data_IF_083665427609
#
_entry.id   IF_083665427609
#
_cell.length_a   1.000
_cell.length_b   1.000
_cell.length_c   1.000
_cell.angle_alpha   90.00
_cell.angle_beta   90.00
_cell.angle_gamma   90.00
#
_symmetry.space_group_name_H-M   'P 1'
#
loop_
_entity.id
_entity.type
_entity.pdbx_description
1 polymer ?
#
# COMPACT_ATOMS: atom_id res chain seq x y z
N UNK A 1 5.73 -17.02 -15.26
CA UNK A 1 5.74 -15.31 -15.70
C UNK A 1 6.51 -14.84 -14.13
N UNK A 2 7.08 -13.95 -14.54
CA UNK A 2 7.98 -13.12 -13.85
C UNK A 2 6.95 -12.28 -12.73
N UNK A 3 8.22 -11.82 -11.86
CA UNK A 3 7.09 -10.79 -11.15
C UNK A 3 7.81 -9.22 -11.29
N UNK A 4 7.10 -8.36 -11.64
CA UNK A 4 7.26 -7.01 -11.94
C UNK A 4 8.25 -6.20 -10.48
N UNK A 5 8.78 -5.29 -10.74
CA UNK A 5 9.25 -4.32 -10.04
C UNK A 5 9.12 -3.41 -10.35
N UNK A 6 8.18 -2.02 -9.53
CA UNK A 6 8.60 -1.15 -10.13
C UNK A 6 8.81 0.08 -8.77
N UNK A 7 9.81 0.93 -9.14
CA UNK A 7 10.35 2.27 -8.27
C UNK A 7 10.73 3.42 -8.87
N UNK A 8 11.05 4.39 -8.92
CA UNK A 8 11.09 5.91 -9.45
C UNK A 8 12.01 6.53 -8.46
N UNK A 9 13.53 7.01 -9.24
CA UNK A 9 14.22 7.73 -8.28
C UNK A 9 13.82 9.06 -7.57
N UNK A 10 12.93 9.45 -8.60
CA UNK A 10 11.82 10.64 -7.87
C UNK A 10 11.33 10.67 -6.22
N UNK A 11 11.00 9.24 -5.72
CA UNK A 11 10.50 8.65 -4.65
C UNK A 11 11.61 9.12 -3.59
N UNK A 12 13.10 9.16 -4.32
CA UNK A 12 14.29 9.41 -3.34
C UNK A 12 14.58 10.94 -2.94
N UNK A 13 13.64 11.86 -3.65
CA UNK A 13 13.74 13.57 -3.43
C UNK A 13 12.40 13.87 -2.86
N UNK A 14 11.77 13.12 -2.07
CA UNK A 14 10.81 13.50 -1.01
C UNK A 14 11.11 13.62 0.15
N UNK A 15 11.79 14.89 0.94
CA UNK A 15 12.68 14.96 2.05
C UNK A 15 11.77 15.12 3.17
N UNK A 16 11.93 14.41 4.60
CA UNK A 16 11.30 14.80 5.25
C UNK A 16 12.22 15.70 6.54
N UNK A 17 11.51 16.03 7.52
CA UNK A 17 12.68 16.66 8.47
C UNK A 17 13.80 15.77 9.44
N UNK A 18 14.89 16.38 9.46
CA UNK A 18 15.80 15.17 10.70
C UNK A 18 15.19 14.41 11.64
N UNK A 19 15.08 12.72 11.40
CA UNK A 19 14.36 12.35 12.58
C UNK A 19 12.66 11.79 12.39
N UNK A 20 12.51 12.50 11.21
CA UNK A 20 10.88 11.91 10.46
C UNK A 20 11.12 10.35 9.88
N UNK A 21 10.29 9.79 11.00
CA UNK A 21 10.45 7.91 10.66
C UNK A 21 9.82 7.54 9.39
N UNK A 22 9.19 8.30 8.55
CA UNK A 22 8.83 7.93 6.92
C UNK A 22 10.11 9.15 6.71
N UNK A 23 11.61 8.31 5.85
CA UNK A 23 12.88 8.80 5.77
C UNK A 23 13.25 8.22 4.19
N UNK A 24 14.01 8.74 3.31
CA UNK A 24 14.36 8.65 2.37
C UNK A 24 15.42 7.25 2.45
N UNK A 25 16.11 6.58 3.56
CA UNK A 25 16.32 5.50 3.89
C UNK A 25 16.01 4.48 3.79
N UNK A 26 14.31 4.41 4.36
CA UNK A 26 13.68 3.09 3.77
C UNK A 26 13.17 2.94 2.15
N UNK A 27 13.32 3.62 1.28
CA UNK A 27 13.66 2.78 0.15
C UNK A 27 14.82 2.58 -0.29
N UNK A 28 15.84 2.99 0.47
CA UNK A 28 17.30 2.86 0.49
C UNK A 28 17.74 1.67 0.34
N UNK A 29 16.95 1.13 2.33
CA UNK A 29 17.17 -0.35 2.39
C UNK A 29 16.59 -1.49 1.54
N UNK A 30 15.27 -1.17 1.28
CA UNK A 30 14.59 -1.91 0.43
C UNK A 30 15.40 -2.48 -0.58
N UNK A 31 15.88 -1.00 -1.97
CA UNK A 31 16.93 -1.77 -2.73
C UNK A 31 17.82 -2.11 -2.59
N UNK A 32 18.54 -2.01 -1.57
CA UNK A 32 19.55 -3.15 -0.99
C UNK A 32 19.46 -4.33 -0.87
N UNK A 33 18.39 -4.70 -0.67
CA UNK A 33 17.94 -5.83 0.29
C UNK A 33 17.65 -6.39 -1.08
N UNK A 34 16.99 -5.97 -2.03
CA UNK A 34 16.58 -6.84 -3.13
C UNK A 34 17.71 -6.89 -4.30
N UNK A 35 18.61 -6.21 -3.74
CA UNK A 35 19.92 -6.27 -4.73
C UNK A 35 20.81 -7.74 -4.59
N UNK A 36 20.16 -8.41 -3.57
CA UNK A 36 21.04 -9.43 -3.62
C UNK A 36 20.74 -10.47 -4.84
N UNK A 37 21.43 -11.48 -4.77
CA UNK A 37 21.17 -12.71 -5.68
C UNK A 37 19.97 -13.43 -6.09
N UNK A 38 19.45 -13.37 -5.17
CA UNK A 38 17.70 -14.49 -4.79
C UNK A 38 17.32 -13.79 -5.87
N UNK A 39 16.98 -12.45 -5.93
CA UNK A 39 16.46 -10.92 -6.16
C UNK A 39 16.86 -11.30 -7.76
N UNK A 40 17.62 -11.60 -8.85
CA UNK A 40 18.74 -11.47 -9.78
C UNK A 40 17.48 -11.41 -11.21
N UNK A 41 16.12 -12.50 -10.67
CA UNK A 41 14.94 -12.37 -11.61
C UNK A 41 13.98 -11.51 -11.26
N UNK A 42 14.13 -10.53 -10.61
CA UNK A 42 12.78 -10.14 -10.45
C UNK A 42 13.25 -8.42 -11.06
N UNK A 43 11.99 -8.78 -12.04
CA UNK A 43 12.11 -7.51 -13.50
C UNK A 43 11.65 -6.36 -13.05
N UNK A 44 12.58 -5.40 -13.06
CA UNK A 44 12.93 -3.82 -12.79
C UNK A 44 12.45 -3.26 -13.70
N UNK A 45 10.91 -2.25 -13.42
CA UNK A 45 10.89 -1.82 -14.55
C UNK A 45 10.70 0.18 -13.99
N UNK A 46 11.02 1.10 -14.51
CA UNK A 46 10.96 2.48 -14.74
C UNK A 46 9.67 2.84 -15.15
N UNK A 47 8.84 3.83 -15.07
CA UNK A 47 7.77 4.29 -16.00
C UNK A 47 8.03 6.12 -15.76
N UNK A 48 6.95 6.36 -16.08
CA UNK A 48 6.76 8.50 -16.76
C UNK A 48 6.29 8.30 -15.19
N UNK A 49 6.11 9.50 -14.43
CA UNK A 49 5.02 10.09 -13.62
C UNK A 49 3.97 9.74 -14.15
N UNK A 50 3.00 9.56 -13.02
CA UNK A 50 1.10 9.88 -13.30
C UNK A 50 1.18 10.93 -14.10
N UNK A 51 -0.06 11.25 -14.88
CA UNK A 51 -0.57 12.83 -15.24
C UNK A 51 -1.54 12.86 -14.15
N UNK A 52 -1.45 14.35 -13.63
CA UNK A 52 -2.53 15.08 -12.88
C UNK A 52 -3.46 14.14 -12.78
N UNK A 53 -4.04 14.13 -13.76
CA UNK A 53 -5.92 13.52 -13.84
C UNK A 53 -6.14 12.01 -13.55
N UNK A 54 -5.12 11.41 -13.21
CA UNK A 54 -5.11 10.18 -11.55
C UNK A 54 -5.63 10.66 -10.64
N UNK A 55 -4.60 11.60 -10.00
CA UNK A 55 -5.42 12.35 -8.94
C UNK A 55 -6.67 11.98 -8.59
N UNK A 56 -7.24 13.03 -9.71
CA UNK A 56 -8.55 13.38 -9.90
C UNK A 56 -9.55 12.03 -9.80
N UNK A 57 -8.99 11.09 -9.97
CA UNK A 57 -9.76 9.41 -9.65
C UNK A 57 -10.35 9.65 -7.96
N UNK A 58 -9.73 9.99 -7.20
CA UNK A 58 -9.92 10.13 -5.58
C UNK A 58 -10.24 11.45 -5.18
N UNK A 59 -9.56 12.41 -5.65
CA UNK A 59 -8.90 13.74 -5.20
C UNK A 59 -9.42 14.77 -5.89
N UNK A 60 -10.50 15.87 -5.07
CA UNK A 60 -10.65 17.24 -5.70
C UNK A 60 -9.67 17.65 -6.11
N UNK A 61 -10.48 18.27 -7.75
CA UNK A 61 -9.36 19.47 -8.24
C UNK A 61 -8.65 20.23 -7.08
N UNK A 62 -9.32 21.47 -6.44
CA UNK A 62 -8.76 22.04 -5.29
C UNK A 62 -7.93 21.60 -4.12
N UNK A 63 -7.95 20.04 -3.54
CA UNK A 63 -7.26 19.69 -3.04
C UNK A 63 -6.01 19.07 -3.93
N UNK A 64 -5.63 18.66 -4.64
CA UNK A 64 -4.93 18.70 -5.64
C UNK A 64 -3.77 19.96 -5.80
N UNK A 65 -4.83 21.08 -6.58
CA UNK A 65 -4.18 22.38 -6.47
C UNK A 65 -3.73 22.84 -5.52
N UNK A 66 -4.35 22.75 -4.28
CA UNK A 66 -3.76 23.24 -2.76
C UNK A 66 -2.26 22.62 -2.38
N UNK A 67 -2.00 21.16 -2.37
CA UNK A 67 -1.07 20.13 -2.48
C UNK A 67 0.47 20.37 -3.45
N UNK A 68 -0.03 20.87 -4.64
CA UNK A 68 1.25 21.48 -5.61
C UNK A 68 1.73 22.98 -4.76
N UNK A 69 0.43 23.68 -5.15
CA UNK A 69 0.74 25.03 -3.60
C UNK A 69 1.66 25.09 -2.67
N UNK A 70 1.49 23.97 -2.25
CA UNK A 70 1.94 23.84 -0.53
C UNK A 70 3.59 23.51 -0.87
N UNK A 71 4.03 22.82 -2.36
CA UNK A 71 5.61 22.31 -2.21
C UNK A 71 6.54 23.76 -1.76
N UNK A 72 7.47 24.08 -1.21
CA UNK A 72 8.05 24.88 -0.80
C UNK A 72 8.94 25.03 -2.27
N UNK A 73 10.05 25.97 -2.51
CA UNK A 73 11.04 25.88 -3.33
C UNK A 73 12.35 26.08 -2.63
N UNK A 74 12.32 25.18 -1.34
CA UNK A 74 13.46 24.91 -0.69
C UNK A 74 12.93 24.43 0.89
N UNK A 75 13.60 23.61 1.34
CA UNK A 75 13.49 23.11 2.86
C UNK A 75 12.13 22.35 2.79
N UNK A 76 11.37 22.50 3.87
CA UNK A 76 10.29 21.34 3.91
C UNK A 76 9.34 22.51 4.51
N UNK A 77 7.89 21.84 4.23
CA UNK A 77 6.66 22.32 4.83
C UNK A 77 5.61 21.69 5.55
N UNK A 78 5.49 21.51 6.66
CA UNK A 78 4.13 21.09 7.14
C UNK A 78 2.78 21.61 6.98
N UNK A 79 2.11 19.82 6.70
CA UNK A 79 0.83 20.13 5.83
C UNK A 79 -0.16 19.80 7.14
N UNK A 80 0.28 18.95 7.91
CA UNK A 80 -0.49 18.70 9.39
C UNK A 80 0.41 18.19 10.35
N UNK A 81 0.00 18.12 11.34
CA UNK A 81 1.11 17.37 12.57
C UNK A 81 2.06 16.36 12.35
N UNK A 82 1.92 15.62 11.27
CA UNK A 82 3.23 14.49 10.79
C UNK A 82 3.20 14.13 9.12
N UNK A 83 2.52 15.39 8.50
CA UNK A 83 2.59 15.01 6.60
C UNK A 83 3.59 16.55 6.27
N UNK A 84 4.55 16.17 5.89
CA UNK A 84 6.05 16.83 5.64
C UNK A 84 5.71 16.86 3.78
N UNK A 85 6.23 18.46 3.26
CA UNK A 85 6.53 18.10 1.61
C UNK A 85 7.65 19.36 1.62
N UNK A 86 7.91 18.29 1.00
CA UNK A 86 9.92 19.49 0.15
C UNK A 86 9.89 19.77 -1.08
N UNK A 87 10.86 20.47 -1.46
CA UNK A 87 10.74 20.57 -3.61
C UNK A 87 10.53 19.35 -4.53
N UNK A 88 10.71 17.96 -3.79
CA UNK A 88 10.47 17.22 -5.10
C UNK A 88 9.46 16.40 -4.71
N UNK A 89 8.48 16.30 -3.49
CA UNK A 89 7.62 15.45 -2.83
C UNK A 89 6.54 15.36 -3.87
N UNK A 90 6.31 16.51 -4.79
CA UNK A 90 5.02 16.75 -5.84
C UNK A 90 5.57 15.56 -6.98
N UNK A 91 6.66 15.91 -7.19
CA UNK A 91 7.48 14.20 -8.09
C UNK A 91 7.45 13.28 -7.71
N UNK A 92 7.63 13.22 -6.98
CA UNK A 92 7.55 11.71 -5.87
C UNK A 92 6.37 10.84 -5.58
N UNK A 93 5.43 11.97 -5.08
CA UNK A 93 3.90 11.44 -5.13
C UNK A 93 3.61 11.06 -6.51
N UNK A 94 3.56 11.81 -7.92
CA UNK A 94 2.95 11.51 -8.82
C UNK A 94 3.91 9.90 -9.53
N UNK A 95 5.25 10.00 -9.25
CA UNK A 95 5.89 9.02 -9.60
C UNK A 95 5.55 7.86 -9.43
N UNK A 96 4.90 7.83 -8.08
CA UNK A 96 4.16 6.94 -7.32
C UNK A 96 2.79 6.20 -7.22
N UNK A 97 2.27 7.33 -7.82
CA UNK A 97 0.75 6.41 -8.87
C UNK A 97 1.44 6.20 -9.67
N UNK A 98 2.76 6.83 -10.66
CA UNK A 98 2.42 5.94 -11.87
C UNK A 98 3.30 4.87 -11.77
N UNK A 99 3.90 4.62 -10.72
CA UNK A 99 4.51 3.31 -10.73
C UNK A 99 3.31 2.27 -10.30
N UNK A 100 2.51 2.31 -9.56
CA UNK A 100 1.34 1.50 -9.23
C UNK A 100 0.33 1.27 -10.49
N UNK A 101 0.02 2.36 -11.17
CA UNK A 101 -0.89 2.57 -12.45
C UNK A 101 -0.04 1.34 -13.47
N UNK A 102 1.53 1.55 -13.80
CA UNK A 102 1.56 0.87 -14.56
C UNK A 102 1.88 -0.24 -13.97
N UNK A 103 2.36 -1.24 -12.55
CA UNK A 103 2.51 -2.32 -12.65
C UNK A 103 1.00 -3.16 -12.75
N UNK A 104 -0.31 -2.47 -12.38
CA UNK A 104 -1.62 -2.90 -12.65
C UNK A 104 -1.96 -3.21 -14.11
N UNK A 105 -1.71 -1.97 -15.17
CA UNK A 105 -1.30 -2.38 -16.21
C UNK A 105 -0.80 -2.98 -17.05
N UNK A 106 0.16 -3.46 -16.27
CA UNK A 106 1.59 -4.83 -16.85
C UNK A 106 0.48 -6.20 -16.63
N UNK A 107 -0.24 -5.71 -14.94
CA UNK A 107 -0.87 -7.34 -14.91
C UNK A 107 -1.81 -7.53 -15.57
N UNK A 108 -2.78 -6.64 -15.46
CA UNK A 108 -3.82 -6.42 -16.66
C UNK A 108 -3.91 -6.91 -18.27
N UNK A 109 -2.82 -6.82 -18.14
CA UNK A 109 -2.08 -7.11 -19.79
C UNK A 109 -1.79 -8.34 -20.25
N UNK A 110 -1.51 -9.09 -18.84
CA UNK A 110 -0.88 -10.40 -18.81
C UNK A 110 0.52 -10.39 -18.91
N UNK A 111 0.84 -9.31 -18.66
CA UNK A 111 2.31 -9.65 -18.78
C UNK A 111 3.36 -10.07 -17.65
N UNK A 112 2.47 -9.86 -16.73
CA UNK A 112 3.03 -10.75 -14.97
C UNK A 112 2.19 -11.37 -13.81
N UNK A 113 1.88 -11.96 -13.75
CA UNK A 113 0.82 -12.25 -12.83
C UNK A 113 0.63 -11.64 -11.07
N UNK A 114 1.65 -11.07 -11.04
CA UNK A 114 1.97 -10.22 -9.78
C UNK A 114 3.25 -9.11 -10.10
N UNK A 115 2.77 -7.94 -9.08
CA UNK A 115 4.12 -6.57 -9.43
C UNK A 115 3.84 -6.24 -7.91
N UNK A 116 5.06 -5.78 -7.53
CA UNK A 116 5.48 -4.76 -6.45
C UNK A 116 5.64 -3.74 -6.84
N UNK A 117 5.49 -2.72 -5.91
CA UNK A 117 5.70 -0.89 -6.31
C UNK A 117 6.12 -0.41 -5.14
N UNK A 118 7.48 -0.26 -5.06
CA UNK A 118 8.40 0.22 -3.85
C UNK A 118 8.43 1.90 -3.81
N UNK A 119 7.54 2.28 -3.19
CA UNK A 119 7.52 3.84 -3.22
C UNK A 119 7.50 5.08 -2.07
N UNK A 120 7.49 6.22 -2.36
CA UNK A 120 7.49 6.87 -1.52
C UNK A 120 7.13 8.18 -1.77
N UNK A 121 6.18 9.19 -0.99
CA UNK A 121 5.51 9.11 0.00
C UNK A 121 4.25 7.94 -0.10
N UNK A 122 4.22 6.85 1.35
CA UNK A 122 2.68 6.18 1.21
C UNK A 122 1.36 7.46 0.89
N UNK A 123 0.63 5.89 0.80
CA UNK A 123 -0.57 6.79 0.04
C UNK A 123 -1.94 6.40 1.25
N UNK A 124 -2.11 5.18 1.86
CA UNK A 124 -3.26 4.39 2.61
C UNK A 124 -4.10 5.59 3.71
N UNK A 125 -3.01 6.42 3.89
CA UNK A 125 -3.59 7.61 5.15
C UNK A 125 -4.29 9.00 4.33
N UNK A 126 -4.13 9.34 3.02
CA UNK A 126 -4.71 10.06 1.98
C UNK A 126 -6.45 10.50 2.22
N UNK A 127 -7.34 11.30 2.79
CA UNK A 127 -8.43 10.84 2.83
C UNK A 127 -8.74 11.82 1.49
N UNK A 128 -9.97 11.90 0.90
CA UNK A 128 -10.20 12.58 0.26
C UNK A 128 -10.02 14.21 -0.19
N UNK A 129 -10.32 15.14 1.14
CA UNK A 129 -9.25 16.27 0.56
C UNK A 129 -8.63 16.74 1.96
N UNK A 130 -7.38 15.60 2.24
CA UNK A 130 -6.30 15.37 3.54
C UNK A 130 -5.58 14.93 3.60
N UNK A 131 -4.56 15.19 3.57
CA UNK A 131 -3.06 14.74 3.18
C UNK A 131 -2.72 14.23 5.02
N UNK A 132 -2.58 13.27 5.44
CA UNK A 132 -2.25 13.30 6.62
C UNK A 132 -1.60 11.50 6.72
N UNK A 133 -0.84 10.55 8.25
CA UNK A 133 0.08 9.96 8.16
C UNK A 133 1.51 9.95 6.94
N UNK A 134 1.87 11.20 6.78
CA UNK A 134 2.96 11.25 5.21
C UNK A 134 2.07 10.77 4.32
N UNK A 135 1.29 10.28 4.39
CA UNK A 135 0.39 10.69 2.75
C UNK A 135 -0.11 11.51 2.10
N UNK A 136 0.76 11.84 0.91
CA UNK A 136 0.04 13.07 -0.22
C UNK A 136 -1.03 12.68 -0.72
N UNK A 137 -1.85 11.58 -1.44
CA UNK A 137 -2.47 10.81 -2.15
C UNK A 137 -2.96 9.77 -2.12
N UNK A 138 -3.47 9.17 -2.00
CA UNK A 138 -4.55 7.70 -1.83
C UNK A 138 -3.97 6.92 -2.99
N UNK A 139 -2.77 6.46 -2.95
CA UNK A 139 -2.08 6.01 -4.02
C UNK A 139 -3.09 4.61 -4.58
N UNK A 140 -3.64 3.57 -3.62
CA UNK A 140 -3.85 2.35 -4.21
C UNK A 140 -5.25 2.63 -4.59
N UNK A 141 -6.25 3.21 -3.66
CA UNK A 141 -7.38 3.43 -4.10
C UNK A 141 -7.82 4.24 -5.43
N UNK A 142 -6.47 5.10 -5.60
CA UNK A 142 -6.79 5.59 -7.56
C UNK A 142 -6.47 4.44 -8.51
N UNK A 143 -5.07 3.47 -7.82
CA UNK A 143 -5.33 2.07 -8.80
C UNK A 143 -6.67 1.14 -7.99
N UNK A 144 -7.29 1.35 -7.57
CA UNK A 144 -8.25 0.43 -7.46
C UNK A 144 -9.48 0.95 -8.43
N UNK A 145 -9.91 2.52 -8.49
CA UNK A 145 -10.61 2.95 -9.10
C UNK A 145 -10.21 3.09 -10.48
N UNK A 146 -8.77 2.75 -11.04
CA UNK A 146 -8.21 3.20 -12.44
C UNK A 146 -8.27 1.37 -12.77
N UNK A 147 -8.74 0.15 -11.41
CA UNK A 147 -8.92 -1.11 -12.29
C UNK A 147 -10.52 -1.37 -12.77
N UNK A 148 -11.26 -0.74 -11.93
CA UNK A 148 -12.93 -0.19 -12.52
C UNK A 148 -13.45 0.41 -13.39
N UNK A 149 -12.67 1.41 -13.28
CA UNK A 149 -13.12 2.53 -14.51
C UNK A 149 -12.25 2.26 -16.15
N UNK A 150 -11.02 1.96 -16.01
CA UNK A 150 -10.38 2.12 -16.96
C UNK A 150 -10.17 0.38 -17.56
N UNK A 151 -9.84 -0.78 -17.04
CA UNK A 151 -9.91 -2.05 -17.13
C UNK A 151 -11.41 -2.39 -17.16
N UNK A 152 -12.63 -1.93 -16.51
CA UNK A 152 -13.99 -2.46 -16.56
C UNK A 152 -14.06 -3.67 -15.63
N UNK A 153 -13.06 -3.81 -14.66
CA UNK A 153 -13.34 -4.62 -13.31
C UNK A 153 -14.64 -4.51 -12.58
N UNK A 154 -15.40 -5.59 -12.22
CA UNK A 154 -16.28 -5.53 -11.48
C UNK A 154 -16.24 -5.69 -10.17
N UNK A 155 -15.21 -6.25 -9.97
CA UNK A 155 -14.92 -5.92 -8.55
C UNK A 155 -13.42 -6.44 -8.08
N UNK A 156 -12.73 -5.34 -7.49
CA UNK A 156 -11.37 -5.06 -6.56
C UNK A 156 -11.69 -5.22 -4.95
N UNK A 157 -10.76 -6.34 -4.19
CA UNK A 157 -10.16 -6.13 -3.23
C UNK A 157 -9.13 -5.38 -2.86
N UNK A 158 -9.16 -4.72 -1.85
CA UNK A 158 -7.80 -3.67 -1.46
C UNK A 158 -7.58 -4.22 0.04
N UNK A 159 -6.65 -5.07 0.35
CA UNK A 159 -6.02 -5.54 1.68
C UNK A 159 -5.11 -4.96 2.05
N UNK A 160 -5.05 -4.51 3.17
CA UNK A 160 -3.97 -3.52 3.85
C UNK A 160 -3.63 -4.63 5.17
N UNK A 161 -2.62 -4.53 5.23
CA UNK A 161 -1.88 -5.17 6.50
C UNK A 161 -0.81 -4.18 7.31
N UNK A 162 -0.95 -2.79 6.94
CA UNK A 162 -0.16 -1.60 7.50
C UNK A 162 -1.07 -1.84 9.19
N UNK A 163 0.24 -1.59 10.17
CA UNK A 163 -0.35 -1.95 11.57
C UNK A 163 -1.16 -0.71 11.88
N UNK A 164 -0.84 0.82 11.33
CA UNK A 164 -2.05 1.38 11.00
C UNK A 164 -3.53 1.32 9.86
N UNK A 165 -4.59 1.88 10.93
CA UNK A 165 -5.80 1.64 9.76
C UNK A 165 -5.73 2.60 8.61
N UNK A 166 -5.82 1.83 7.18
CA UNK A 166 -5.98 2.77 6.13
C UNK A 166 -7.26 3.67 5.89
N UNK A 167 -7.46 4.42 6.96
CA UNK A 167 -8.46 5.42 6.80
C UNK A 167 -8.93 6.45 5.57
N UNK A 168 -7.72 6.68 5.03
CA UNK A 168 -7.91 7.62 3.56
C UNK A 168 -8.36 5.99 2.35
N UNK A 169 -7.78 5.56 2.76
CA UNK A 169 -8.10 4.14 1.27
C UNK A 169 -9.83 3.70 1.76
N UNK A 170 -10.28 3.36 3.12
CA UNK A 170 -11.66 3.94 3.60
C UNK A 170 -12.70 4.78 2.74
N UNK A 171 -11.99 5.81 3.30
CA UNK A 171 -12.74 7.41 2.62
C UNK A 171 -12.47 7.05 1.37
N UNK A 172 -12.00 7.16 0.74
CA UNK A 172 -11.96 7.07 -0.46
C UNK A 172 -12.73 5.80 -1.56
N UNK A 173 -12.97 4.53 -0.66
CA UNK A 173 -13.30 3.59 -1.42
C UNK A 173 -14.78 3.03 -0.68
N UNK A 174 -14.97 3.92 0.19
CA UNK A 174 -16.62 3.14 1.27
C UNK A 174 -17.69 3.80 0.14
N UNK A 175 -17.88 3.96 -0.70
CA UNK A 175 -19.18 4.57 -1.30
C UNK A 175 -18.93 4.07 -2.98
N UNK A 176 -17.89 2.81 -3.06
CA UNK A 176 -17.63 2.71 -4.28
C UNK A 176 -18.30 1.17 -3.87
N UNK A 177 -19.51 0.27 -4.41
CA UNK A 177 -19.96 -1.48 -4.06
C UNK A 177 -18.96 -2.01 -4.91
N UNK A 178 -17.88 -2.03 -6.05
CA UNK A 178 -17.54 -2.70 -6.29
C UNK A 178 -15.97 -2.89 -6.31
N UNK A 179 -15.71 -2.13 -4.73
CA UNK A 179 -14.02 -2.61 -4.39
C UNK A 179 -14.66 -2.99 -2.94
N UNK A 180 -13.85 -4.09 -2.42
CA UNK A 180 -13.72 -4.62 -1.25
C UNK A 180 -12.87 -3.88 -0.68
N UNK A 181 -12.89 -3.00 0.75
CA UNK A 181 -11.45 -2.47 1.31
C UNK A 181 -11.45 -3.62 2.54
N UNK A 182 -10.22 -4.18 3.01
CA UNK A 182 -10.03 -4.46 4.38
C UNK A 182 -8.76 -4.71 5.00
N UNK A 183 -8.83 -3.97 6.02
CA UNK A 183 -7.81 -3.19 6.82
C UNK A 183 -7.86 -4.19 8.31
N UNK A 184 -6.31 -4.95 8.22
CA UNK A 184 -6.19 -5.39 9.74
C UNK A 184 -5.16 -4.44 10.30
N UNK A 185 -5.30 -3.68 11.58
CA UNK A 185 -4.28 -2.81 12.23
C UNK A 185 -4.39 -2.41 13.91
N UNK A 186 -3.21 -2.35 14.62
CA UNK A 186 -3.55 -2.49 15.87
C UNK A 186 -4.41 -1.66 16.57
N UNK A 187 -5.64 -1.62 17.36
CA UNK A 187 -6.42 -1.06 18.04
C UNK A 187 -6.47 -0.99 19.49
N UNK A 188 -6.43 0.12 20.14
CA UNK A 188 -6.15 1.22 20.12
C UNK A 188 -4.76 1.91 19.68
N UNK A 189 -4.74 2.71 18.36
CA UNK A 189 -3.75 3.36 17.74
C UNK A 189 -4.46 4.33 16.91
N UNK A 190 -3.04 5.33 16.91
CA UNK A 190 -3.36 6.41 15.98
C UNK A 190 -3.69 5.81 13.82
N UNK A 191 -4.56 6.24 13.61
CA UNK A 191 -5.13 7.12 13.51
C UNK A 191 -6.84 7.46 14.92
N UNK A 192 -6.83 6.04 15.39
CA UNK A 192 -7.93 6.24 16.15
C UNK A 192 -9.46 6.08 15.63
N UNK A 193 -9.17 5.45 13.98
CA UNK A 193 -10.75 4.76 13.23
C UNK A 193 -10.22 3.56 13.37
N UNK A 194 -11.17 3.42 12.39
CA UNK A 194 -10.99 1.32 11.45
C UNK A 194 -12.26 0.61 12.84
N UNK A 195 -13.03 1.17 13.54
CA UNK A 195 -13.78 -0.19 13.89
C UNK A 195 -14.55 -1.03 13.58
N UNK A 196 -14.55 -2.44 14.01
CA UNK A 196 -15.28 -3.24 13.29
C UNK A 196 -16.30 -2.55 13.05
N UNK A 197 -17.11 -2.31 13.40
CA UNK A 197 -18.72 -2.01 13.28
C UNK A 197 -18.96 -0.86 11.75
N UNK A 198 -17.63 -0.20 11.63
CA UNK A 198 -17.38 0.75 10.18
C UNK A 198 -17.15 0.14 9.17
N UNK A 199 -18.46 -0.61 8.31
CA UNK A 199 -18.43 -1.28 7.80
C UNK A 199 -19.18 -0.67 6.27
N UNK A 200 -19.22 0.50 6.21
CA UNK A 200 -18.98 1.39 4.91
C UNK A 200 -21.09 0.82 4.90
N UNK A 201 -21.33 1.95 3.70
CA UNK A 201 -22.81 2.28 3.34
C UNK A 201 -23.54 0.79 2.19
N UNK A 202 -22.20 0.25 1.89
CA UNK A 202 -22.50 -1.25 0.67
C UNK A 202 -22.06 -2.37 1.28
N UNK A 203 -21.55 -2.21 3.05
CA UNK A 203 -20.91 -3.33 3.42
C UNK A 203 -19.94 -4.25 2.87
N UNK A 204 -19.11 -3.12 2.38
CA UNK A 204 -17.75 -3.19 1.39
C UNK A 204 -16.40 -2.96 2.49
N UNK A 205 -16.38 -2.88 3.36
CA UNK A 205 -15.35 -2.24 3.96
C UNK A 205 -15.63 -3.36 5.39
N UNK A 206 -14.19 -4.11 5.89
CA UNK A 206 -13.80 -4.65 7.15
C UNK A 206 -12.63 -4.45 7.38
N UNK A 207 -12.79 -3.98 8.91
CA UNK A 207 -12.21 -3.39 9.85
C UNK A 207 -11.58 -4.44 11.00
N UNK A 208 -10.43 -4.87 10.96
CA UNK A 208 -10.20 -5.78 11.53
C UNK A 208 -9.14 -5.36 13.00
N UNK A 209 -9.77 -4.95 13.96
CA UNK A 209 -8.82 -4.17 15.18
C UNK A 209 -8.14 -5.47 15.63
N UNK A 210 -6.62 -5.32 16.00
CA UNK A 210 -5.74 -6.09 16.75
C UNK A 210 -5.28 -5.37 17.77
N UNK A 211 -5.65 -6.40 18.90
CA UNK A 211 -4.99 -5.42 20.37
C UNK A 211 -3.55 -5.23 20.06
N UNK A 212 -2.88 -4.28 20.88
CA UNK A 212 -1.60 -4.44 21.12
C UNK A 212 -0.96 -5.47 21.89
N UNK A 213 0.53 -6.03 21.29
CA UNK A 213 0.96 -7.45 21.39
C UNK A 213 0.11 -8.22 20.42
N UNK A 214 -0.48 -8.38 19.74
CA UNK A 214 -0.71 -9.38 18.86
C UNK A 214 0.27 -9.75 18.39
N UNK A 215 0.59 -11.39 18.28
CA UNK A 215 1.70 -12.14 17.79
C UNK A 215 0.99 -13.16 16.46
N UNK A 216 2.06 -13.45 15.45
CA UNK A 216 1.72 -13.98 14.15
C UNK A 216 0.43 -15.04 14.09
N UNK A 217 0.66 -15.93 15.44
CA UNK A 217 -0.42 -16.97 15.08
C UNK A 217 -1.90 -16.27 15.69
N UNK A 218 -2.26 -15.55 16.30
CA UNK A 218 -3.15 -14.85 16.83
C UNK A 218 -3.32 -13.55 15.43
N UNK A 219 -3.01 -13.36 14.55
CA UNK A 219 -2.86 -12.65 13.55
C UNK A 219 -3.52 -13.17 12.43
N UNK A 220 -2.88 -14.57 12.23
CA UNK A 220 -2.96 -15.76 11.20
C UNK A 220 -4.29 -16.55 11.47
N UNK A 221 -4.94 -16.29 12.98
CA UNK A 221 -5.98 -16.87 13.29
C UNK A 221 -7.22 -16.07 12.71
N UNK A 222 -7.27 -14.29 12.89
CA UNK A 222 -7.94 -13.29 12.66
C UNK A 222 -8.02 -13.29 11.34
N UNK A 223 -7.29 -13.34 10.70
CA UNK A 223 -7.16 -13.39 9.43
C UNK A 223 -8.13 -14.31 8.45
N UNK A 224 -7.91 -15.98 9.33
CA UNK A 224 -8.48 -16.71 8.49
C UNK A 224 -10.04 -16.83 9.19
N UNK A 225 -10.15 -16.39 10.26
CA UNK A 225 -12.03 -16.24 10.45
C UNK A 225 -12.70 -15.67 9.70
N UNK A 226 -12.15 -14.32 9.44
CA UNK A 226 -13.14 -12.77 9.43
C UNK A 226 -12.40 -12.62 7.82
N UNK A 227 -11.14 -12.52 7.04
CA UNK A 227 -11.00 -11.88 6.14
C UNK A 227 -10.99 -12.80 4.84
N UNK A 228 -10.50 -13.70 5.08
CA UNK A 228 -10.36 -14.95 3.95
C UNK A 228 -11.54 -15.39 3.14
N UNK A 229 -12.49 -15.91 4.05
CA UNK A 229 -14.14 -15.75 3.58
C UNK A 229 -14.72 -14.83 3.40
N UNK A 230 -14.57 -13.77 3.87
CA UNK A 230 -15.22 -12.53 3.18
C UNK A 230 -14.79 -12.27 1.51
N UNK A 231 -13.27 -12.32 1.68
CA UNK A 231 -12.41 -11.94 0.06
C UNK A 231 -13.08 -13.23 -0.96
N UNK A 232 -13.08 -14.28 -0.33
CA UNK A 232 -13.76 -15.42 -1.02
C UNK A 232 -15.49 -15.29 -1.51
N UNK A 233 -15.93 -14.53 -0.28
CA UNK A 233 -17.30 -14.76 -0.68
C UNK A 233 -17.63 -13.14 -2.25
N UNK A 234 -16.77 -12.14 -1.77
CA UNK A 234 -16.65 -11.30 -2.65
C UNK A 234 -16.04 -11.45 -4.23
N UNK A 235 -15.21 -12.54 -3.96
CA UNK A 235 -15.13 -12.87 -5.60
C UNK A 235 -14.39 -12.18 -6.39
N UNK A 236 -12.95 -11.55 -6.19
CA UNK A 236 -12.22 -10.16 -6.67
C UNK A 236 -11.72 -10.77 -7.52
N UNK A 237 -11.70 -9.90 -8.78
CA UNK A 237 -11.18 -10.09 -10.01
C UNK A 237 -9.77 -9.53 -10.36
N UNK A 238 -8.89 -8.89 -9.31
CA UNK A 238 -8.17 -8.16 -8.73
C UNK A 238 -7.93 -8.39 -7.40
N UNK A 239 -6.96 -8.68 -6.90
CA UNK A 239 -6.23 -8.44 -5.30
C UNK A 239 -5.16 -6.94 -5.24
N UNK A 240 -5.59 -5.57 -4.89
CA UNK A 240 -4.31 -4.70 -4.02
C UNK A 240 -3.91 -5.22 -2.96
N UNK A 241 -2.97 -4.87 -2.96
CA UNK A 241 -2.00 -5.06 -1.51
C UNK A 241 -1.55 -3.29 -1.11
N UNK A 242 -1.99 -2.87 0.07
CA UNK A 242 -1.36 -2.18 0.88
C UNK A 242 -0.21 -2.97 1.73
N UNK A 243 0.93 -3.10 1.77
CA UNK A 243 1.84 -3.82 2.39
C UNK A 243 2.79 -2.82 2.97
N UNK A 244 2.16 -2.66 4.28
CA UNK A 244 2.92 -2.28 5.31
C UNK A 244 3.94 -3.03 6.45
N UNK A 245 4.75 -2.82 6.71
CA UNK A 245 5.91 -3.69 7.91
C UNK A 245 6.08 -3.14 8.36
N UNK A 246 5.30 -2.04 9.35
CA UNK A 246 5.53 -1.33 10.51
C UNK A 246 4.57 -2.56 11.89
N UNK A 247 4.17 -3.50 11.25
CA UNK A 247 3.30 -4.40 12.09
C UNK A 247 4.58 -5.48 12.66
N UNK A 248 5.53 -5.05 12.28
CA UNK A 248 7.07 -6.32 12.73
C UNK A 248 7.36 -5.73 13.80
N UNK A 249 7.59 -6.37 14.98
CA UNK A 249 8.18 -6.73 16.42
C UNK A 249 9.25 -5.62 16.78
N UNK A 250 9.60 -5.32 15.58
CA UNK A 250 10.77 -4.32 16.25
C UNK A 250 10.79 -2.56 15.34
N UNK A 251 9.23 -2.61 14.75
CA UNK A 251 8.60 -1.17 14.63
C UNK A 251 9.10 -0.30 15.85
N UNK A 252 9.40 1.44 15.80
CA UNK A 252 9.00 1.69 16.64
C UNK A 252 8.08 2.45 17.10
N UNK A 253 7.07 2.50 16.13
CA UNK A 253 5.69 3.32 15.79
C UNK A 253 4.29 2.25 16.50
N UNK A 254 4.70 1.16 16.31
CA UNK A 254 3.31 0.62 17.19
C UNK A 254 4.05 -0.83 18.26
N UNK A 255 3.20 -1.63 18.45
CA UNK A 255 3.33 -2.74 19.13
C UNK A 255 2.70 -4.57 18.60
N UNK A 256 2.25 -4.50 17.86
CA UNK A 256 2.05 -5.50 16.97
C UNK A 256 3.57 -6.80 16.97
N UNK A 257 3.74 -7.66 17.02
CA UNK A 257 4.41 -8.60 17.62
C UNK A 257 4.92 -9.50 16.14
N UNK A 258 4.48 -8.86 14.69
CA UNK A 258 4.85 -9.80 13.54
C UNK A 258 6.48 -10.25 13.32
N UNK A 259 6.61 -11.05 11.98
CA UNK A 259 7.70 -11.35 11.70
C UNK A 259 7.58 -11.91 10.27
N UNK A 260 9.34 -11.62 9.64
CA UNK A 260 9.09 -11.77 8.14
C UNK A 260 8.76 -13.00 8.03
N UNK A 261 8.48 -14.21 8.60
CA UNK A 261 7.20 -15.52 8.39
C UNK A 261 5.83 -15.24 8.36
N UNK A 262 5.39 -14.42 9.01
CA UNK A 262 3.96 -13.28 8.97
C UNK A 262 3.94 -12.82 7.66
N UNK A 263 4.61 -11.97 7.29
CA UNK A 263 4.41 -11.68 5.77
C UNK A 263 4.54 -12.61 4.76
N UNK A 264 5.65 -13.25 5.27
CA UNK A 264 5.54 -14.20 3.73
C UNK A 264 3.91 -15.33 4.30
N UNK A 265 3.89 -15.42 4.92
CA UNK A 265 2.62 -16.65 5.29
C UNK A 265 1.06 -15.30 4.35
N UNK A 266 0.93 -14.42 4.87
CA UNK A 266 0.03 -13.28 4.57
C UNK A 266 -0.04 -13.05 3.00
N UNK A 267 1.57 -13.29 2.66
CA UNK A 267 1.52 -12.85 0.89
C UNK A 267 0.63 -14.38 0.21
N UNK A 268 1.62 -15.50 0.75
CA UNK A 268 0.98 -16.60 -0.08
C UNK A 268 -0.61 -16.83 0.19
N UNK A 269 -1.39 -16.26 1.25
CA UNK A 269 -2.59 -16.83 1.46
C UNK A 269 -3.81 -15.43 0.44
N UNK A 270 -3.06 -14.49 0.24
CA UNK A 270 -3.33 -13.39 -0.50
C UNK A 270 -3.00 -13.93 -2.14
N UNK A 271 -2.21 -14.54 -2.43
CA UNK A 271 -1.72 -15.20 -3.78
C UNK A 271 -2.77 -16.64 -3.88
N UNK A 272 -3.07 -17.10 -2.87
CA UNK A 272 -3.88 -18.29 -3.43
C UNK A 272 -5.34 -17.86 -3.53
N UNK A 273 -5.73 -16.83 -2.76
CA UNK A 273 -7.17 -16.13 -3.20
C UNK A 273 -7.32 -15.72 -4.25
N UNK A 274 -6.16 -14.87 -4.92
CA UNK A 274 -5.86 -14.50 -6.01
C UNK A 274 -6.08 -15.73 -7.32
N UNK A 275 -5.60 -16.73 -7.04
CA UNK A 275 -5.19 -17.64 -7.71
C UNK A 275 -6.79 -18.10 -7.88
N UNK A 276 -7.36 -18.74 -6.91
CA UNK A 276 -8.84 -18.68 -6.77
C UNK A 276 -9.96 -17.90 -7.62
N UNK A 277 -9.57 -16.67 -7.51
CA UNK A 277 -10.68 -15.52 -7.82
C UNK A 277 -10.49 -14.94 -8.90
N UNK A 278 -9.29 -14.41 -8.48
CA UNK A 278 -8.20 -13.00 -9.75
C UNK A 278 -7.47 -13.57 -10.57
N UNK A 279 -7.52 -15.25 -10.93
CA UNK A 279 -6.34 -15.55 -12.45
C UNK A 279 -4.85 -14.96 -11.73
N UNK A 280 -4.48 -15.41 -10.49
CA UNK A 280 -3.57 -15.05 -9.69
C UNK A 280 -3.11 -13.90 -10.09
N UNK A 281 -3.85 -12.23 -10.33
CA UNK A 281 -3.49 -11.26 -10.38
C UNK A 281 -3.42 -10.10 -9.00
N UNK A 282 -1.90 -10.20 -8.52
CA UNK A 282 -2.08 -9.37 -7.43
C UNK A 282 -1.09 -7.85 -7.78
N UNK A 283 -1.60 -6.63 -7.33
CA UNK A 283 -0.18 -5.69 -7.04
C UNK A 283 -0.41 -4.91 -5.49
N UNK A 284 0.96 -5.36 -5.44
CA UNK A 284 1.12 -4.86 -4.02
C UNK A 284 1.94 -3.24 -4.02
N UNK A 285 1.91 -2.49 -3.14
CA UNK A 285 2.28 -1.13 -3.11
C UNK A 285 3.05 -0.69 -1.24
N UNK A 286 4.37 -0.69 -1.35
CA UNK A 286 4.86 -0.38 0.24
C UNK A 286 4.10 0.90 0.73
N UNK A 287 4.20 0.73 1.91
CA UNK A 287 2.98 1.82 3.06
C UNK A 287 4.54 2.13 4.24
N UNK A 288 3.41 1.42 5.46
CA UNK A 288 4.27 1.72 6.86
C UNK A 288 5.64 0.58 6.25
N UNK A 289 6.64 1.01 7.52
CA UNK A 289 7.87 0.31 8.50
C UNK A 289 8.67 1.26 8.42
N UNK A 290 9.52 1.53 9.83
CA UNK A 290 9.84 2.55 10.06
C UNK A 290 11.68 2.30 10.75
N UNK A 291 11.34 0.66 11.22
CA UNK A 291 12.74 -0.06 11.50
C UNK A 291 13.73 -0.52 10.25
N UNK A 292 14.50 0.00 9.56
CA UNK A 292 15.08 -0.07 8.45
C UNK A 292 15.43 -1.71 7.84
N UNK A 293 16.18 -2.22 9.28
CA UNK A 293 16.40 -3.56 8.61
C UNK A 293 15.19 -4.89 9.12
N UNK A 294 14.30 -4.93 9.96
CA UNK A 294 13.23 -4.94 9.32
C UNK A 294 11.83 -4.66 8.33
N UNK A 295 12.11 -3.40 7.87
CA UNK A 295 11.96 -3.39 7.10
C UNK A 295 12.13 -3.87 5.42
N UNK A 296 13.41 -3.93 5.17
CA UNK A 296 14.00 -4.08 4.25
C UNK A 296 13.86 -5.94 4.31
N UNK A 297 13.90 -6.61 5.53
CA UNK A 297 14.30 -8.24 5.48
C UNK A 297 12.54 -8.59 5.36
N UNK A 298 11.60 -7.82 5.52
CA UNK A 298 10.24 -8.11 5.43
C UNK A 298 9.94 -8.04 4.21
N UNK A 299 10.21 -6.36 3.66
CA UNK A 299 9.80 -6.62 2.40
C UNK A 299 10.53 -8.13 1.23
N UNK A 300 11.63 -7.95 1.54
CA UNK A 300 12.32 -9.11 1.07
C UNK A 300 11.85 -10.49 1.31
N UNK A 301 11.41 -10.95 2.19
CA UNK A 301 10.04 -12.02 2.08
C UNK A 301 8.96 -11.51 1.35
N UNK A 302 8.06 -10.56 1.31
CA UNK A 302 6.69 -10.32 0.86
C UNK A 302 7.31 -10.39 -0.59
N UNK A 303 8.70 -9.95 -1.07
CA UNK A 303 9.16 -9.99 -2.62
C UNK A 303 9.35 -11.20 -3.23
N UNK A 304 10.21 -12.10 -2.14
CA UNK A 304 10.21 -13.30 -2.38
C UNK A 304 9.18 -14.52 -2.45
N UNK A 305 7.87 -14.37 -2.01
CA UNK A 305 6.67 -15.03 -2.24
C UNK A 305 6.15 -14.60 -3.37
N UNK A 306 5.64 -13.14 -3.67
CA UNK A 306 5.30 -12.91 -5.03
C UNK A 306 6.50 -13.33 -6.03
N UNK A 307 7.46 -13.84 -5.87
CA UNK A 307 8.04 -14.45 -7.03
C UNK A 307 8.20 -15.46 -7.47
N UNK A 308 7.73 -16.41 -6.33
CA UNK A 308 7.79 -17.83 -5.77
C UNK A 308 6.41 -17.97 -6.70
N UNK A 309 5.19 -17.76 -6.83
CA UNK A 309 3.98 -17.34 -7.09
C UNK A 309 3.49 -16.86 -8.71
N UNK A 310 4.57 -16.17 -8.89
CA UNK A 310 4.73 -15.32 -10.39
C UNK A 310 5.81 -16.19 -11.22
N UNK A 311 5.96 -17.15 -11.22
CA UNK A 311 7.04 -18.10 -11.79
C UNK A 311 6.07 -19.04 -12.49
#
# INVERSE_FOLDING_TARGET
>A
MSTLFFTDPACLSHITPPGHPERVERLGAILAALDAADFATLERRQVPPAPVSELLRCHPEAYVARIRASIPAEGAHQLDPDTWVSPGSWEAALAGVGALNAALDAVMAGEARNAFAAIRPPGHHAETATPMGFCLFGTIAIAAKRALDHHGLNRVAVLDFDVHHGNGTQDLLQHEPRALFVSSHQFPLWPGTGRAEETGPHGTILNLPLPPGTEGPAFRAAWEAQVFPRVEAFKPELILVSAGFDAHRDDPLAQLNLTEADFSWITHRICDLADAHAGGRVVSVLEGGYNLDALAASTAAHVRVLMERGA
#
